data_IF_133733692629
#
_entry.id   IF_133733692629
#
_cell.length_a   1.000
_cell.length_b   1.000
_cell.length_c   1.000
_cell.angle_alpha   90.00
_cell.angle_beta   90.00
_cell.angle_gamma   90.00
#
_symmetry.space_group_name_H-M   'P 1'
#
loop_
_entity.id
_entity.type
_entity.pdbx_description
1 polymer ?
#
# COMPACT_ATOMS: atom_id res chain seq x y z
N UNK A 1 -86.32 -47.63 2.18
CA UNK A 1 -86.59 -46.36 1.57
C UNK A 1 -85.85 -45.51 1.21
N UNK A 2 -84.84 -45.52 0.00
CA UNK A 2 -84.30 -44.73 -1.04
C UNK A 2 -84.93 -43.23 -1.12
N UNK A 3 -84.57 -41.64 -0.94
CA UNK A 3 -83.85 -41.83 -2.23
C UNK A 3 -82.70 -40.86 -2.15
N UNK A 4 -81.80 -40.53 -3.34
CA UNK A 4 -81.41 -40.08 -4.19
C UNK A 4 -81.03 -38.45 -3.86
N UNK A 5 -80.11 -38.14 -4.16
CA UNK A 5 -79.20 -36.77 -4.73
C UNK A 5 -78.02 -36.61 -4.67
N UNK A 6 -76.72 -37.00 -5.61
CA UNK A 6 -76.37 -36.04 -6.84
C UNK A 6 -75.31 -35.14 -6.14
N UNK A 7 -74.22 -35.96 -6.41
CA UNK A 7 -72.88 -35.13 -7.75
C UNK A 7 -72.30 -33.73 -6.59
N UNK A 8 -70.66 -33.75 -6.35
CA UNK A 8 -69.92 -33.07 -7.11
C UNK A 8 -68.68 -33.71 -6.45
N UNK A 9 -67.85 -34.03 -7.77
CA UNK A 9 -66.53 -34.46 -7.47
C UNK A 9 -65.84 -32.91 -7.56
N UNK A 10 -65.17 -32.75 -7.10
CA UNK A 10 -64.09 -31.09 -7.03
C UNK A 10 -63.10 -31.87 -7.23
N UNK A 11 -62.09 -32.59 -8.42
CA UNK A 11 -60.98 -32.14 -8.70
C UNK A 11 -60.17 -31.26 -8.47
N UNK A 12 -59.22 -30.67 -7.01
CA UNK A 12 -58.13 -29.75 -6.85
C UNK A 12 -57.28 -30.87 -7.61
N UNK A 13 -56.98 -30.18 -9.01
CA UNK A 13 -55.57 -30.52 -9.96
C UNK A 13 -54.35 -29.31 -9.19
N UNK A 14 -53.83 -29.81 -8.21
CA UNK A 14 -52.38 -29.16 -7.48
C UNK A 14 -51.11 -29.22 -8.66
N UNK A 15 -51.42 -27.80 -9.36
CA UNK A 15 -50.16 -27.57 -10.34
C UNK A 15 -48.95 -27.29 -9.51
N UNK A 16 -48.00 -28.16 -9.36
CA UNK A 16 -46.59 -27.67 -8.73
C UNK A 16 -45.90 -26.76 -9.50
N UNK A 17 -46.09 -25.97 -9.79
CA UNK A 17 -45.41 -25.13 -9.96
C UNK A 17 -43.92 -25.09 -9.45
N UNK A 18 -43.30 -25.85 -10.41
CA UNK A 18 -41.32 -25.96 -9.53
C UNK A 18 -40.84 -24.65 -10.47
N UNK A 19 -40.92 -23.58 -8.99
CA UNK A 19 -39.84 -22.72 -9.42
C UNK A 19 -38.61 -23.11 -8.76
N UNK A 20 -37.63 -23.25 -10.25
CA UNK A 20 -36.41 -23.49 -9.93
C UNK A 20 -35.61 -21.88 -10.10
N UNK A 21 -35.43 -21.76 -8.80
CA UNK A 21 -34.70 -21.11 -7.99
C UNK A 21 -33.03 -21.07 -8.33
N UNK A 22 -33.49 -20.49 -9.67
CA UNK A 22 -31.67 -20.42 -9.68
C UNK A 22 -31.01 -19.25 -8.80
N UNK A 23 -30.28 -20.13 -7.79
CA UNK A 23 -29.15 -18.98 -6.95
C UNK A 23 -28.16 -19.31 -8.11
N UNK A 24 -28.05 -17.83 -8.77
CA UNK A 24 -26.92 -17.12 -9.03
C UNK A 24 -25.87 -17.60 -8.13
N UNK A 25 -24.42 -18.30 -8.00
CA UNK A 25 -23.57 -18.71 -7.43
C UNK A 25 -23.08 -17.10 -8.11
N UNK A 26 -22.79 -16.14 -6.89
CA UNK A 26 -21.83 -15.44 -6.98
C UNK A 26 -20.78 -16.11 -6.69
N UNK A 27 -19.73 -15.41 -7.78
CA UNK A 27 -18.26 -16.31 -8.03
C UNK A 27 -17.54 -16.09 -7.04
N UNK A 28 -17.61 -16.85 -5.60
CA UNK A 28 -16.68 -16.42 -4.47
C UNK A 28 -15.52 -15.95 -4.83
N UNK A 29 -15.00 -15.35 -4.38
CA UNK A 29 -13.23 -14.79 -4.33
C UNK A 29 -12.82 -16.00 -3.40
N UNK A 30 -11.87 -16.79 -4.02
CA UNK A 30 -10.99 -17.67 -2.90
C UNK A 30 -9.96 -16.52 -2.42
N UNK A 31 -9.55 -16.85 -1.53
CA UNK A 31 -8.48 -16.26 -0.36
C UNK A 31 -7.48 -17.30 -0.11
N UNK A 32 -6.19 -17.26 -0.40
CA UNK A 32 -5.39 -18.60 -0.12
C UNK A 32 -5.06 -18.92 1.48
N UNK A 33 -4.85 -19.98 1.68
CA UNK A 33 -4.71 -20.45 3.38
C UNK A 33 -3.24 -19.61 3.30
N UNK A 34 -2.87 -19.27 4.77
CA UNK A 34 -1.47 -19.37 5.07
C UNK A 34 -0.67 -20.35 4.85
N UNK A 35 0.51 -19.62 4.84
CA UNK A 35 1.79 -20.97 3.89
C UNK A 35 0.92 -22.00 2.85
N UNK A 36 0.13 -21.93 2.41
CA UNK A 36 -0.01 -23.02 1.42
C UNK A 36 0.00 -22.62 -0.14
N UNK A 37 0.31 -23.46 -0.86
CA UNK A 37 0.59 -23.09 -2.25
C UNK A 37 -0.79 -22.18 -3.02
N UNK A 38 -0.39 -21.63 -3.60
CA UNK A 38 -1.94 -20.52 -3.85
C UNK A 38 -2.35 -21.44 -5.34
N UNK A 39 -3.50 -21.42 -5.47
CA UNK A 39 -4.08 -21.99 -6.04
C UNK A 39 -4.54 -21.74 -7.38
N UNK A 40 -3.92 -22.37 -8.77
CA UNK A 40 -4.02 -21.76 -9.96
C UNK A 40 -5.09 -22.94 -10.83
N UNK A 41 -5.35 -21.81 -11.93
CA UNK A 41 -6.56 -22.07 -12.44
C UNK A 41 -6.28 -21.84 -14.24
N UNK A 42 -6.60 -22.84 -14.90
CA UNK A 42 -6.49 -21.99 -16.40
C UNK A 42 -7.04 -21.21 -16.95
N UNK A 43 -6.82 -20.26 -17.44
CA UNK A 43 -7.27 -18.92 -18.07
C UNK A 43 -8.68 -19.07 -18.77
N UNK A 44 -8.82 -20.15 -19.77
CA UNK A 44 -10.22 -20.43 -19.86
C UNK A 44 -11.47 -20.61 -18.93
N UNK A 45 -11.07 -21.63 -17.92
CA UNK A 45 -12.02 -22.00 -16.83
C UNK A 45 -12.82 -20.51 -15.89
N UNK A 46 -11.66 -19.20 -16.51
CA UNK A 46 -12.48 -17.99 -15.88
C UNK A 46 -12.80 -16.65 -16.30
N UNK A 47 -12.80 -17.53 -17.89
CA UNK A 47 -13.08 -16.92 -19.01
C UNK A 47 -12.27 -15.72 -19.65
N UNK A 48 -10.98 -16.13 -19.23
CA UNK A 48 -9.82 -15.31 -20.02
C UNK A 48 -9.51 -15.85 -21.42
N UNK A 49 -8.65 -14.99 -21.77
CA UNK A 49 -7.88 -15.49 -23.02
C UNK A 49 -6.35 -15.82 -23.10
N UNK A 50 -6.37 -17.09 -23.43
CA UNK A 50 -5.23 -17.62 -22.60
C UNK A 50 -3.51 -16.94 -23.56
N UNK A 51 -4.26 -16.71 -24.52
CA UNK A 51 -2.76 -16.64 -25.73
C UNK A 51 -2.63 -14.51 -25.34
N UNK A 52 -3.95 -13.92 -25.18
CA UNK A 52 -3.59 -12.55 -24.42
C UNK A 52 -2.73 -12.56 -23.26
N UNK A 53 -3.07 -13.70 -22.29
CA UNK A 53 -2.61 -13.41 -21.03
C UNK A 53 -1.03 -13.65 -21.28
N UNK A 54 -0.52 -14.83 -21.75
CA UNK A 54 0.58 -14.94 -22.20
C UNK A 54 1.44 -13.59 -22.96
N UNK A 55 0.85 -13.08 -24.26
CA UNK A 55 1.36 -12.14 -24.55
C UNK A 55 1.35 -10.88 -23.38
N UNK A 56 1.03 -10.36 -22.42
CA UNK A 56 1.19 -9.86 -21.37
C UNK A 56 2.09 -10.50 -20.71
N UNK A 57 2.61 -11.76 -19.98
CA UNK A 57 3.73 -12.37 -19.49
C UNK A 57 5.10 -12.16 -20.34
N UNK A 58 4.45 -12.52 -21.35
CA UNK A 58 5.71 -12.21 -22.21
C UNK A 58 6.81 -10.78 -22.65
N UNK A 59 5.69 -10.17 -22.48
CA UNK A 59 5.77 -8.17 -22.35
C UNK A 59 6.49 -7.80 -21.23
N UNK A 60 5.77 -8.36 -20.13
CA UNK A 60 6.90 -8.35 -19.20
C UNK A 60 8.14 -8.55 -18.65
N UNK A 61 8.28 -10.12 -19.40
CA UNK A 61 9.78 -10.70 -19.62
C UNK A 61 10.66 -10.28 -20.45
N UNK A 62 10.21 -9.51 -21.12
CA UNK A 62 10.67 -8.40 -22.54
C UNK A 62 11.10 -7.30 -21.83
N UNK A 63 10.21 -6.61 -21.18
CA UNK A 63 10.65 -5.39 -20.41
C UNK A 63 10.95 -4.82 -19.40
N UNK A 64 11.49 -5.95 -18.79
CA UNK A 64 12.76 -5.59 -17.46
C UNK A 64 13.40 -4.77 -17.54
N UNK A 65 13.31 -3.89 -16.48
CA UNK A 65 14.08 -2.27 -16.09
C UNK A 65 15.88 -2.95 -16.36
N UNK A 66 15.87 -2.01 -17.02
CA UNK A 66 17.56 -2.18 -17.48
C UNK A 66 18.58 -1.41 -16.54
N UNK A 67 18.65 -0.65 -15.35
CA UNK A 67 18.80 -0.83 -14.77
C UNK A 67 20.11 -1.44 -13.51
N UNK A 68 21.01 -0.68 -12.99
CA UNK A 68 21.81 -2.23 -12.19
C UNK A 68 20.86 -2.86 -10.96
N UNK A 69 21.49 -4.34 -11.28
CA UNK A 69 20.80 -5.59 -9.81
C UNK A 69 21.32 -4.31 -8.80
N UNK A 70 22.44 -3.98 -8.54
CA UNK A 70 22.61 -3.36 -7.11
C UNK A 70 22.21 -1.90 -6.87
N UNK A 71 20.68 -1.96 -6.44
CA UNK A 71 19.94 -0.94 -6.41
C UNK A 71 20.64 0.26 -5.14
N UNK A 72 21.66 -0.44 -4.75
CA UNK A 72 22.36 1.34 -4.05
C UNK A 72 23.25 2.27 -5.86
N UNK A 73 23.87 1.50 -6.57
CA UNK A 73 23.93 1.86 -7.61
C UNK A 73 22.60 2.95 -8.61
N UNK A 74 21.58 1.92 -8.47
CA UNK A 74 20.36 2.87 -9.17
C UNK A 74 19.89 3.66 -8.36
N UNK A 75 19.80 3.56 -7.21
CA UNK A 75 19.58 4.52 -5.87
C UNK A 75 20.38 6.20 -6.48
N UNK A 76 21.77 5.82 -5.88
CA UNK A 76 22.47 7.07 -6.01
C UNK A 76 22.69 7.66 -7.80
N UNK A 77 22.34 6.62 -8.50
CA UNK A 77 22.11 7.77 -9.70
C UNK A 77 21.09 7.79 -10.56
N UNK A 78 20.10 7.52 -9.79
CA UNK A 78 18.56 8.15 -10.13
C UNK A 78 18.58 9.21 -9.55
N UNK A 79 19.34 9.29 -8.48
CA UNK A 79 18.81 10.85 -7.53
C UNK A 79 20.23 11.89 -7.32
N UNK A 80 20.64 11.70 -8.70
CA UNK A 80 21.91 12.25 -8.41
C UNK A 80 22.08 13.81 -8.54
N UNK A 81 21.04 14.51 -8.76
CA UNK A 81 20.82 15.62 -8.81
C UNK A 81 20.16 15.90 -7.60
N UNK A 82 19.86 15.64 -6.68
CA UNK A 82 19.19 15.94 -5.13
C UNK A 82 20.78 16.28 -4.64
N UNK A 83 20.63 17.31 -3.63
CA UNK A 83 21.68 17.54 -2.83
C UNK A 83 21.82 16.74 -1.66
N UNK A 84 23.09 16.48 -0.95
CA UNK A 84 22.71 15.47 0.07
C UNK A 84 22.16 14.04 0.15
N UNK A 85 21.68 14.23 -1.09
CA UNK A 85 21.06 12.34 -1.25
C UNK A 85 22.24 11.45 -0.73
N UNK A 86 21.48 10.57 0.13
CA UNK A 86 22.27 9.55 1.02
C UNK A 86 22.19 8.14 1.00
N UNK A 87 22.39 6.95 1.02
CA UNK A 87 21.39 5.56 1.32
C UNK A 87 21.51 5.40 2.77
N UNK A 88 20.51 6.16 3.70
CA UNK A 88 20.43 5.42 4.91
C UNK A 88 19.49 4.49 5.42
N UNK A 89 19.12 3.90 5.06
CA UNK A 89 18.30 3.15 4.84
C UNK A 89 18.79 1.59 4.40
N UNK A 90 18.31 0.37 4.71
CA UNK A 90 18.86 -0.91 4.43
C UNK A 90 18.36 -1.09 2.87
N UNK A 91 19.38 -1.49 1.64
CA UNK A 91 19.12 -1.59 0.50
C UNK A 91 19.63 -3.14 -0.25
N UNK A 92 18.87 -3.73 -1.02
CA UNK A 92 19.29 -5.14 -1.63
C UNK A 92 19.34 -5.00 -2.83
N UNK A 93 20.20 -6.03 -3.49
CA UNK A 93 20.52 -6.49 -4.62
C UNK A 93 18.63 -6.35 -5.26
N UNK A 94 18.37 -5.67 -6.50
CA UNK A 94 17.07 -6.92 -7.31
C UNK A 94 16.75 -8.40 -7.77
N UNK A 95 15.62 -8.74 -7.94
CA UNK A 95 15.55 -9.91 -8.29
C UNK A 95 15.06 -9.68 -9.86
N UNK A 96 15.01 -10.76 -10.47
CA UNK A 96 14.81 -10.34 -12.19
C UNK A 96 13.23 -10.14 -12.32
N UNK A 97 12.63 -9.76 -12.96
CA UNK A 97 11.16 -9.20 -13.76
C UNK A 97 9.96 -10.68 -12.71
N UNK A 98 9.63 -10.61 -11.56
CA UNK A 98 8.58 -11.49 -11.07
C UNK A 98 7.17 -10.99 -10.85
N UNK A 99 6.17 -11.63 -11.37
CA UNK A 99 4.78 -11.21 -11.10
C UNK A 99 3.47 -12.10 -11.28
N UNK A 100 2.29 -11.94 -10.98
CA UNK A 100 1.51 -12.89 -10.96
C UNK A 100 -0.21 -11.92 -11.32
N UNK A 101 -0.38 -12.63 -11.72
CA UNK A 101 -2.38 -12.20 -12.48
C UNK A 101 -3.38 -13.07 -11.56
N UNK A 102 -3.72 -12.66 -10.92
CA UNK A 102 -5.10 -13.16 -10.19
C UNK A 102 -6.65 -13.13 -11.11
N UNK A 103 -7.43 -13.83 -10.91
CA UNK A 103 -9.03 -13.96 -11.27
C UNK A 103 -9.23 -14.70 -10.13
N UNK A 104 -10.69 -13.70 -9.78
CA UNK A 104 -11.67 -14.10 -8.41
C UNK A 104 -10.63 -14.83 -7.71
N UNK A 105 -9.15 -14.74 -7.13
CA UNK A 105 -7.98 -15.08 -6.58
C UNK A 105 -7.22 -15.93 -6.20
N UNK A 106 -7.83 -16.74 -7.71
CA UNK A 106 -7.11 -17.64 -8.15
C UNK A 106 -5.83 -17.37 -8.84
N UNK A 107 -4.65 -17.99 -9.38
CA UNK A 107 -3.62 -17.43 -10.02
C UNK A 107 -3.57 -17.84 -11.44
N UNK A 108 -3.83 -17.09 -12.31
CA UNK A 108 -4.34 -17.53 -14.01
C UNK A 108 -2.54 -17.48 -14.53
N UNK A 109 -1.71 -16.41 -13.86
CA UNK A 109 -0.42 -17.07 -14.82
C UNK A 109 0.43 -16.48 -13.53
N UNK A 110 1.74 -16.41 -13.49
CA UNK A 110 2.88 -15.87 -13.10
C UNK A 110 4.06 -15.89 -13.51
N UNK A 111 5.20 -15.37 -13.28
CA UNK A 111 6.28 -15.58 -14.20
C UNK A 111 7.45 -15.12 -12.80
N UNK A 112 8.89 -15.45 -12.87
CA UNK A 112 9.80 -15.16 -12.41
C UNK A 112 9.53 -15.81 -10.68
N UNK A 113 10.66 -15.26 -10.04
CA UNK A 113 10.60 -15.99 -8.93
C UNK A 113 9.72 -14.80 -7.88
N UNK A 114 8.55 -15.64 -7.35
CA UNK A 114 7.60 -14.44 -6.80
C UNK A 114 7.74 -14.95 -5.32
N UNK A 115 8.66 -15.63 -4.79
CA UNK A 115 8.58 -16.05 -3.46
C UNK A 115 9.66 -14.79 -2.63
N UNK A 116 10.44 -14.65 -3.72
CA UNK A 116 11.65 -13.81 -3.58
C UNK A 116 11.01 -11.98 -3.07
N UNK A 117 11.68 -11.84 -1.81
CA UNK A 117 11.42 -10.74 -0.92
C UNK A 117 12.29 -9.79 -1.60
N UNK A 118 11.50 -8.68 -2.15
CA UNK A 118 12.14 -7.61 -3.26
C UNK A 118 12.05 -5.99 -2.51
N UNK A 119 13.28 -5.00 -2.62
CA UNK A 119 12.58 -4.28 -2.46
C UNK A 119 11.48 -3.17 -3.36
N UNK A 120 10.40 -3.00 -2.87
CA UNK A 120 9.18 -2.40 -3.39
C UNK A 120 9.01 -0.83 -3.61
N UNK A 121 10.06 -0.11 -3.76
CA UNK A 121 9.87 1.51 -3.36
C UNK A 121 8.62 1.86 -2.80
N UNK A 122 8.20 3.29 -3.42
CA UNK A 122 7.01 3.70 -3.64
C UNK A 122 5.72 2.84 -2.87
N UNK A 123 5.86 1.52 -3.46
CA UNK A 123 4.60 1.23 -3.77
C UNK A 123 4.23 0.66 -2.00
N UNK A 124 5.57 1.04 -0.92
CA UNK A 124 5.49 1.22 0.55
C UNK A 124 4.02 2.74 0.61
N UNK A 125 3.86 3.40 -0.04
CA UNK A 125 2.74 4.28 0.23
C UNK A 125 1.49 3.93 0.40
N UNK A 126 1.11 2.63 -0.21
CA UNK A 126 -0.40 2.42 -0.08
C UNK A 126 -0.43 1.10 1.43
N UNK A 127 1.06 0.83 1.55
CA UNK A 127 0.64 0.91 3.07
C UNK A 127 0.74 1.34 4.04
N UNK A 128 1.33 2.40 4.39
CA UNK A 128 1.48 3.74 5.08
C UNK A 128 -0.41 4.45 4.88
N UNK A 129 -0.57 4.22 3.57
CA UNK A 129 -2.24 4.76 3.35
C UNK A 129 -3.02 3.87 4.31
N UNK A 130 -2.89 2.45 4.11
CA UNK A 130 -3.77 1.25 5.28
C UNK A 130 -3.57 1.30 6.27
N UNK A 131 -2.53 1.51 6.66
CA UNK A 131 -2.00 2.21 8.38
C UNK A 131 -2.98 3.47 9.17
N UNK A 132 -3.10 4.23 8.06
CA UNK A 132 -3.83 5.77 8.28
C UNK A 132 -5.17 5.63 8.56
N UNK A 133 -5.97 4.33 7.88
CA UNK A 133 -7.06 4.16 7.70
C UNK A 133 -7.13 3.52 8.48
N UNK A 134 -6.71 2.55 8.97
CA UNK A 134 -6.49 1.74 10.30
C UNK A 134 -6.60 2.95 11.86
N UNK A 135 -6.11 3.65 11.93
CA UNK A 135 -5.69 4.62 12.81
C UNK A 135 -6.91 5.66 12.80
N UNK A 136 -7.75 6.36 11.68
CA UNK A 136 -9.10 6.45 11.88
C UNK A 136 -9.54 5.34 12.20
N UNK A 137 -9.89 4.38 11.36
CA UNK A 137 -11.02 3.40 12.39
C UNK A 137 -11.32 3.04 13.51
N UNK A 138 -9.79 3.17 13.78
CA UNK A 138 -9.78 3.00 15.76
C UNK A 138 -9.74 4.48 16.50
N UNK A 139 -10.27 5.49 15.80
CA UNK A 139 -10.46 6.62 16.73
C UNK A 139 -9.32 7.30 17.05
N UNK A 140 -7.88 6.77 16.69
CA UNK A 140 -6.81 6.99 17.12
C UNK A 140 -6.61 8.67 15.99
N UNK A 141 -7.40 8.86 15.02
CA UNK A 141 -7.64 10.36 13.96
C UNK A 141 -9.10 9.97 13.95
N UNK A 142 -9.36 11.37 14.59
CA UNK A 142 -10.68 12.00 14.26
C UNK A 142 -11.22 11.82 13.21
N UNK A 143 -10.50 12.89 12.12
CA UNK A 143 -10.44 13.18 11.31
C UNK A 143 -9.52 13.49 10.40
N UNK A 144 -9.91 12.94 8.81
CA UNK A 144 -8.86 13.00 8.15
C UNK A 144 -8.39 14.92 7.56
N UNK A 145 -9.21 15.45 7.90
CA UNK A 145 -9.42 17.25 8.22
C UNK A 145 -8.60 18.17 9.11
N UNK A 146 -8.79 17.03 10.41
CA UNK A 146 -7.63 17.92 11.58
C UNK A 146 -6.47 18.10 11.43
N UNK A 147 -5.89 19.37 11.67
CA UNK A 147 -4.61 19.49 11.77
C UNK A 147 -3.89 18.14 12.51
N UNK A 148 -2.70 18.11 11.68
CA UNK A 148 -2.26 16.77 12.74
C UNK A 148 -0.64 17.74 13.77
N UNK A 149 -0.64 18.89 13.66
CA UNK A 149 -0.35 19.79 14.79
C UNK A 149 -1.26 19.35 16.35
N UNK A 150 -2.18 18.76 16.27
CA UNK A 150 -3.06 18.51 17.11
C UNK A 150 -3.35 16.95 17.77
N UNK A 151 -2.37 16.58 16.86
CA UNK A 151 -2.09 14.79 17.30
C UNK A 151 -0.04 14.51 17.87
N UNK A 152 0.71 15.54 17.22
CA UNK A 152 2.00 15.60 17.16
C UNK A 152 2.27 16.58 17.83
N UNK A 153 2.98 16.96 18.82
CA UNK A 153 3.14 17.73 19.70
C UNK A 153 4.81 17.99 20.28
N UNK A 154 5.63 17.47 19.31
CA UNK A 154 6.94 18.03 19.54
C UNK A 154 7.86 18.96 18.71
N UNK A 155 6.88 19.52 18.20
CA UNK A 155 7.11 21.05 17.13
C UNK A 155 6.94 20.38 15.74
N UNK A 156 6.88 19.38 15.12
CA UNK A 156 7.61 18.75 13.81
C UNK A 156 6.24 19.66 12.88
N UNK A 157 4.90 20.61 13.48
CA UNK A 157 4.10 21.51 13.03
C UNK A 157 4.22 22.70 13.63
N UNK A 158 5.30 23.06 13.96
CA UNK A 158 5.54 24.44 14.57
C UNK A 158 5.38 25.43 13.08
N UNK A 159 4.30 26.76 13.74
CA UNK A 159 5.03 27.80 12.92
C UNK A 159 3.58 28.15 11.87
N UNK A 160 3.08 29.30 11.24
CA UNK A 160 2.20 29.96 10.56
C UNK A 160 1.72 28.68 9.65
N UNK A 161 2.55 28.34 8.74
CA UNK A 161 2.71 27.41 8.06
C UNK A 161 2.19 25.67 8.34
N UNK A 162 3.19 25.22 8.79
CA UNK A 162 3.56 23.82 9.28
C UNK A 162 2.04 23.32 10.23
N UNK A 163 1.50 24.51 10.89
CA UNK A 163 0.49 25.00 11.65
C UNK A 163 -0.63 24.31 11.08
N UNK A 164 -0.90 24.41 9.68
CA UNK A 164 -2.27 24.36 9.24
C UNK A 164 -2.56 23.25 8.37
N UNK A 165 -1.60 22.08 8.03
CA UNK A 165 -1.55 20.70 7.73
C UNK A 165 -2.50 19.81 8.82
N UNK A 166 -3.16 19.49 7.65
CA UNK A 166 -4.17 18.44 8.16
C UNK A 166 -3.00 16.70 7.52
N UNK A 167 -3.75 15.83 8.00
CA UNK A 167 -4.00 14.46 7.56
C UNK A 167 -4.27 14.23 6.15
N UNK A 168 -5.19 14.96 5.59
CA UNK A 168 -5.29 14.56 4.15
C UNK A 168 -4.41 15.23 3.31
N UNK A 169 -3.75 16.51 3.98
CA UNK A 169 -2.77 16.89 2.87
C UNK A 169 -1.63 16.45 3.10
N UNK A 170 -1.64 15.76 3.82
CA UNK A 170 0.38 14.43 3.98
C UNK A 170 -0.49 13.45 3.18
N UNK A 171 -1.52 12.78 3.27
CA UNK A 171 -2.32 11.74 2.50
C UNK A 171 -2.32 11.87 0.73
N UNK A 172 -2.50 13.18 0.42
CA UNK A 172 -2.70 13.15 -0.90
C UNK A 172 -1.12 13.68 -1.17
N UNK A 173 -0.27 13.81 -0.10
CA UNK A 173 1.01 14.94 -1.54
C UNK A 173 0.94 16.07 -1.28
N UNK A 174 0.16 17.07 -0.39
CA UNK A 174 -0.67 18.97 -1.05
C UNK A 174 -0.20 19.60 0.66
N UNK A 175 0.79 18.79 0.82
CA UNK A 175 0.83 19.27 2.39
C UNK A 175 1.58 20.79 2.53
N UNK A 176 2.57 20.73 1.12
CA UNK A 176 4.24 21.57 1.09
C UNK A 176 4.40 21.82 2.61
N UNK A 177 4.45 20.91 3.11
CA UNK A 177 5.14 20.91 4.59
C UNK A 177 6.77 20.95 4.20
N UNK A 178 7.22 22.03 5.25
CA UNK A 178 8.38 22.61 5.13
C UNK A 178 9.14 22.46 6.63
N UNK A 179 10.76 21.93 6.36
CA UNK A 179 11.68 21.27 7.59
C UNK A 179 12.40 20.57 6.57
N UNK A 180 13.33 19.80 8.21
CA UNK A 180 13.98 18.44 7.92
C UNK A 180 14.03 17.50 8.75
N UNK A 181 13.63 15.94 7.89
CA UNK A 181 13.61 15.24 9.16
C UNK A 181 14.46 13.79 8.10
N UNK A 182 15.37 13.45 9.58
CA UNK A 182 15.85 12.39 9.64
C UNK A 182 17.34 12.99 8.50
N UNK A 183 17.49 14.07 8.75
CA UNK A 183 18.62 14.65 7.22
C UNK A 183 18.36 15.03 6.33
N UNK A 184 17.00 15.02 6.01
CA UNK A 184 16.86 15.33 4.74
C UNK A 184 16.16 16.73 4.64
N UNK A 185 16.08 17.46 3.82
CA UNK A 185 15.48 18.45 3.55
C UNK A 185 14.05 18.92 2.65
N UNK A 186 12.91 19.31 2.87
CA UNK A 186 11.85 18.84 1.83
C UNK A 186 12.29 19.43 0.23
N UNK A 187 12.91 20.79 0.59
CA UNK A 187 13.14 21.79 -0.40
C UNK A 187 14.23 20.72 -1.45
N UNK A 188 15.70 19.73 -1.07
CA UNK A 188 16.22 18.90 -1.15
C UNK A 188 15.71 17.74 -2.03
N UNK A 189 14.68 16.60 -1.67
CA UNK A 189 13.91 16.30 -2.66
C UNK A 189 13.70 16.29 -4.01
N UNK A 190 14.10 16.36 -5.11
CA UNK A 190 13.38 16.42 -6.32
C UNK A 190 13.73 17.97 -6.44
N UNK A 191 14.54 18.90 -6.15
CA UNK A 191 14.68 19.84 -6.78
C UNK A 191 14.61 20.59 -8.02
N UNK A 192 14.07 22.03 -8.00
CA UNK A 192 13.69 22.73 -9.57
C UNK A 192 14.72 22.29 -10.14
N UNK A 193 14.62 22.12 -11.33
CA UNK A 193 15.69 22.33 -12.49
C UNK A 193 16.20 23.24 -12.79
N UNK A 194 16.09 24.45 -12.58
CA UNK A 194 17.07 25.73 -12.27
C UNK A 194 17.05 26.34 -10.80
N UNK A 195 18.15 27.21 -10.71
CA UNK A 195 18.25 28.07 -9.51
C UNK A 195 19.57 27.14 -8.56
N UNK A 196 19.44 27.72 -7.55
CA UNK A 196 20.32 27.14 -7.03
C UNK A 196 19.88 26.61 -5.40
N UNK A 197 20.78 26.45 -4.41
CA UNK A 197 20.59 25.53 -2.80
C UNK A 197 19.88 26.94 -2.09
N UNK A 198 20.23 28.25 -2.30
CA UNK A 198 19.95 29.49 -1.45
C UNK A 198 18.17 29.72 -2.06
N UNK A 199 18.22 29.97 -3.12
CA UNK A 199 17.06 29.58 -3.94
C UNK A 199 16.16 29.07 -3.87
N UNK A 200 16.25 27.33 -3.27
CA UNK A 200 15.50 26.49 -3.10
C UNK A 200 15.31 26.67 -1.69
N UNK A 201 15.91 26.53 -0.84
CA UNK A 201 15.66 27.10 0.47
C UNK A 201 15.05 27.88 0.81
N UNK A 202 15.30 29.17 0.09
CA UNK A 202 13.79 30.23 0.37
C UNK A 202 13.14 29.86 -0.74
N UNK A 203 12.27 28.86 -1.47
CA UNK A 203 11.39 28.63 -2.10
C UNK A 203 9.74 29.43 -0.89
N UNK A 204 9.16 29.28 -1.77
CA UNK A 204 7.60 29.69 -1.49
C UNK A 204 7.31 29.09 -1.24
N UNK A 205 6.14 29.19 -0.15
CA UNK A 205 5.74 28.32 0.35
C UNK A 205 3.85 28.12 -0.15
N UNK A 206 3.59 27.43 -0.11
CA UNK A 206 2.17 27.05 -0.80
C UNK A 206 1.15 26.80 -0.02
N UNK A 207 0.04 27.48 -0.05
CA UNK A 207 -1.11 27.09 1.13
C UNK A 207 -1.48 25.32 1.23
N UNK A 208 -1.52 24.88 2.23
CA UNK A 208 -1.61 23.09 2.32
C UNK A 208 -2.94 23.01 1.60
N UNK A 209 -2.80 21.83 0.58
CA UNK A 209 -4.12 21.18 -0.08
C UNK A 209 -4.02 22.23 -1.53
N UNK A 210 -3.12 22.92 -1.79
CA UNK A 210 -3.45 23.72 -2.94
C UNK A 210 -2.48 23.15 -4.38
N UNK A 211 -1.49 22.68 -4.14
CA UNK A 211 -0.14 22.19 -5.54
C UNK A 211 -0.09 20.89 -4.79
N UNK A 212 -0.04 19.75 -5.58
CA UNK A 212 0.26 18.29 -5.62
C UNK A 212 1.72 18.52 -5.51
N UNK A 213 2.96 17.67 -4.92
CA UNK A 213 4.35 17.17 -4.66
C UNK A 213 4.66 16.19 -3.99
N UNK A 214 5.21 15.42 -5.11
CA UNK A 214 5.92 14.25 -4.93
C UNK A 214 7.02 14.19 -4.14
N UNK A 215 6.94 14.03 -2.69
CA UNK A 215 8.37 14.69 -1.72
C UNK A 215 7.90 13.46 -0.51
N UNK A 216 9.06 12.25 -0.58
CA UNK A 216 9.53 11.57 0.21
C UNK A 216 9.56 12.19 1.87
N UNK A 217 10.27 12.74 1.66
CA UNK A 217 10.83 13.63 3.17
C UNK A 217 9.30 14.04 3.55
N UNK A 218 8.26 14.90 3.13
CA UNK A 218 6.76 14.76 3.73
C UNK A 218 5.74 13.61 3.72
N UNK A 219 6.59 12.55 2.80
CA UNK A 219 6.04 11.27 3.25
C UNK A 219 6.54 10.62 4.39
N UNK A 220 7.69 10.81 5.06
CA UNK A 220 8.19 10.18 6.07
C UNK A 220 7.60 11.28 7.41
N UNK A 221 7.01 12.53 7.10
CA UNK A 221 6.41 13.11 8.02
C UNK A 221 5.17 12.80 8.18
N UNK A 222 4.51 12.05 7.26
CA UNK A 222 3.14 11.19 7.27
C UNK A 222 3.67 9.80 8.71
N UNK A 223 4.61 9.13 7.78
CA UNK A 223 4.73 7.57 8.65
C UNK A 223 5.35 8.18 10.23
N UNK A 224 5.88 9.21 10.00
CA UNK A 224 6.25 9.55 11.68
C UNK A 224 4.81 9.90 12.52
N UNK A 225 4.24 11.28 11.98
CA UNK A 225 3.13 11.32 12.37
C UNK A 225 2.16 10.10 12.56
N UNK A 226 2.61 8.98 11.75
CA UNK A 226 1.16 7.55 12.84
C UNK A 226 1.85 7.20 13.43
N UNK A 227 3.23 6.79 13.67
CA UNK A 227 3.71 6.27 14.04
C UNK A 227 3.80 7.20 16.32
N UNK A 228 3.42 8.34 15.82
CA UNK A 228 2.86 9.46 17.12
C UNK A 228 1.69 8.67 17.82
N UNK A 229 0.69 9.11 16.79
CA UNK A 229 -0.70 8.50 17.22
C UNK A 229 -0.79 6.80 17.26
N UNK A 230 -0.29 6.24 17.07
CA UNK A 230 -0.17 4.34 16.98
C UNK A 230 0.38 4.19 18.47
N UNK A 231 1.49 5.15 18.59
CA UNK A 231 2.68 4.91 20.32
C UNK A 231 2.96 3.39 19.92
N UNK A 232 3.54 2.55 18.46
CA UNK A 232 3.24 1.49 18.51
C UNK A 232 4.00 1.13 17.17
N UNK A 233 5.25 0.78 16.61
CA UNK A 233 5.95 0.66 15.52
C UNK A 233 4.92 0.14 14.36
N UNK A 234 5.26 1.10 13.19
CA UNK A 234 4.47 0.47 12.25
C UNK A 234 4.01 -1.07 11.40
N UNK A 235 5.20 -1.81 11.46
CA UNK A 235 5.60 -2.77 10.91
C UNK A 235 4.94 -3.54 11.97
N UNK A 236 4.76 -3.25 13.36
CA UNK A 236 3.75 -4.13 14.43
C UNK A 236 2.47 -4.26 13.75
N UNK A 237 2.08 -2.71 13.84
CA UNK A 237 0.59 -2.54 13.07
C UNK A 237 0.14 -3.18 12.18
N UNK A 238 0.80 -2.92 11.09
CA UNK A 238 0.79 -3.57 9.76
C UNK A 238 0.91 -4.98 9.83
N UNK A 239 1.88 -5.61 10.79
CA UNK A 239 1.63 -6.77 10.78
C UNK A 239 0.26 -7.82 11.31
N UNK A 240 -0.16 -7.28 13.02
CA UNK A 240 -1.34 -7.78 13.30
C UNK A 240 -2.35 -7.44 12.92
N UNK A 241 -2.51 -5.90 12.02
CA UNK A 241 -4.06 -5.71 11.82
C UNK A 241 -4.26 -6.21 10.39
N UNK A 242 -3.00 -6.39 9.29
CA UNK A 242 -3.30 -6.81 8.01
C UNK A 242 -2.44 -7.96 8.11
N UNK A 243 -0.92 -8.41 7.79
CA UNK A 243 -0.12 -9.20 7.26
C UNK A 243 -0.70 -10.57 8.00
N UNK A 244 -0.84 -10.49 8.70
CA UNK A 244 -1.13 -11.69 9.69
C UNK A 244 -2.40 -12.24 9.37
N UNK A 245 -3.61 -11.62 9.77
CA UNK A 245 -4.85 -11.95 9.27
C UNK A 245 -5.16 -12.12 7.53
N UNK A 246 -4.42 -11.54 6.58
CA UNK A 246 -4.27 -12.22 4.94
C UNK A 246 -3.75 -13.14 4.69
N UNK A 247 -3.01 -13.98 5.79
CA UNK A 247 -2.18 -14.95 6.16
C UNK A 247 -0.59 -15.00 4.91
N UNK A 248 -0.23 -13.89 4.98
CA UNK A 248 1.15 -13.17 4.25
C UNK A 248 2.52 -14.18 5.06
N UNK A 249 3.37 -14.09 4.65
CA UNK A 249 4.37 -14.57 5.15
C UNK A 249 5.29 -13.88 6.21
N UNK A 250 6.48 -14.73 7.15
CA UNK A 250 6.94 -13.59 7.94
C UNK A 250 7.98 -13.36 7.41
N UNK A 251 8.02 -13.39 6.08
CA UNK A 251 9.34 -12.63 5.62
C UNK A 251 9.54 -11.25 5.37
N UNK A 252 8.48 -10.71 5.13
CA UNK A 252 8.55 -8.97 4.55
C UNK A 252 8.88 -8.43 5.79
N UNK A 253 9.36 -7.87 5.42
CA UNK A 253 9.90 -6.50 6.65
C UNK A 253 9.62 -4.57 5.97
N UNK A 254 9.21 -3.93 7.01
CA UNK A 254 8.99 -2.51 7.18
C UNK A 254 10.30 -1.29 7.66
N UNK A 255 11.51 -1.41 6.78
CA UNK A 255 12.10 -0.68 7.32
C UNK A 255 11.78 0.95 7.30
N UNK A 256 13.17 1.81 8.24
CA UNK A 256 13.34 3.17 8.54
C UNK A 256 14.35 3.21 8.27
N UNK A 257 14.84 4.34 8.51
CA UNK A 257 16.23 4.92 8.29
C UNK A 257 17.43 4.69 9.70
N UNK A 258 18.52 4.92 9.72
CA UNK A 258 19.29 4.57 10.74
C UNK A 258 19.30 5.93 11.34
N UNK A 259 19.08 6.98 10.83
CA UNK A 259 18.40 7.72 12.34
C UNK A 259 17.24 8.04 12.28
N UNK A 260 16.71 7.04 12.39
CA UNK A 260 15.44 7.30 12.09
C UNK A 260 14.24 7.08 13.29
N UNK A 261 15.11 6.67 14.63
CA UNK A 261 14.80 6.28 15.47
C UNK A 261 14.42 7.58 16.58
N UNK A 262 13.58 7.14 17.18
CA UNK A 262 13.08 8.16 18.51
C UNK A 262 12.31 7.64 19.48
N UNK A 263 12.04 8.23 20.58
CA UNK A 263 11.99 7.68 22.50
C UNK A 263 10.04 8.08 22.25
N UNK A 264 9.67 7.25 22.17
CA UNK A 264 8.04 7.68 22.39
C UNK A 264 7.59 6.60 23.55
N UNK A 265 7.08 7.51 24.52
CA UNK A 265 6.57 6.80 25.83
C UNK A 265 7.64 5.73 26.65
N UNK A 266 8.85 6.67 26.45
CA UNK A 266 9.87 5.94 27.32
C UNK A 266 10.75 4.73 26.42
N UNK A 267 10.10 4.49 25.47
CA UNK A 267 10.19 3.20 24.60
C UNK A 267 10.99 4.05 22.99
N UNK A 268 12.27 3.26 22.74
CA UNK A 268 13.08 3.90 21.17
C UNK A 268 12.76 2.96 20.71
N UNK A 269 11.61 3.34 19.90
CA UNK A 269 10.66 2.59 18.67
C UNK A 269 11.68 3.66 16.88
N UNK A 270 11.48 3.08 16.13
CA UNK A 270 11.93 3.20 14.43
C UNK A 270 11.21 3.73 13.66
N UNK A 271 10.15 5.00 13.18
CA UNK A 271 10.01 5.57 12.24
C UNK A 271 10.50 4.34 11.04
N UNK A 272 9.59 4.37 9.98
CA UNK A 272 9.79 3.53 9.00
C UNK A 272 9.77 4.66 7.35
N UNK A 273 10.54 4.28 7.11
CA UNK A 273 10.35 5.36 5.40
C UNK A 273 9.28 5.08 4.95
N UNK A 274 8.57 5.94 4.10
CA UNK A 274 7.23 6.13 3.37
C UNK A 274 7.92 5.57 1.82
N UNK A 275 9.12 5.13 1.66
CA UNK A 275 9.48 4.85 0.46
C UNK A 275 10.78 4.03 0.26
N UNK A 276 11.47 4.01 -0.95
CA UNK A 276 12.63 3.55 -0.62
C UNK A 276 13.85 4.68 -1.38
N UNK A 277 13.59 5.63 -1.47
CA UNK A 277 14.38 7.00 -1.80
C UNK A 277 15.67 6.88 -1.51
N UNK A 278 16.00 6.78 -0.42
CA UNK A 278 16.97 6.66 -0.06
C UNK A 278 17.59 5.78 1.11
N UNK A 279 16.82 4.34 0.42
CA UNK A 279 16.77 2.68 1.12
C UNK A 279 15.57 2.69 2.15
N UNK A 280 15.45 1.35 2.86
CA UNK A 280 14.28 1.33 3.35
C UNK A 280 12.76 0.87 3.04
N UNK A 281 12.04 1.05 3.28
CA UNK A 281 10.52 0.74 2.63
C UNK A 281 10.21 -0.26 2.88
N UNK A 282 9.15 -0.58 2.33
CA UNK A 282 8.96 -2.34 2.76
C UNK A 282 9.28 -3.16 1.69
N UNK A 283 9.78 -4.47 2.06
CA UNK A 283 10.81 -5.54 1.62
C UNK A 283 9.37 -6.81 1.67
N UNK A 284 9.00 -7.26 0.67
CA UNK A 284 8.04 -8.23 0.64
C UNK A 284 8.09 -8.95 -0.76
N UNK A 285 7.65 -10.05 -0.96
CA UNK A 285 7.25 -11.10 -2.09
C UNK A 285 6.44 -10.59 -2.99
N UNK A 286 6.16 -11.39 -3.99
CA UNK A 286 4.98 -11.30 -4.93
C UNK A 286 3.80 -11.37 -4.32
N UNK A 287 3.76 -13.32 -3.89
CA UNK A 287 2.67 -13.31 -3.60
C UNK A 287 2.09 -12.71 -2.35
N UNK A 288 2.78 -12.08 -1.20
CA UNK A 288 2.41 -11.44 0.26
C UNK A 288 1.86 -9.81 -0.77
N UNK A 289 2.09 -9.62 -1.29
CA UNK A 289 1.68 -8.19 -2.52
C UNK A 289 0.53 -8.43 -2.73
N UNK A 290 0.32 -9.81 -3.28
CA UNK A 290 -1.33 -10.33 -3.85
C UNK A 290 -2.07 -10.21 -2.96
N UNK A 291 -1.65 -10.74 -1.69
CA UNK A 291 -2.67 -11.12 -0.76
C UNK A 291 -2.89 -9.80 -0.24
N UNK A 292 -1.92 -8.47 0.13
CA UNK A 292 -2.84 -7.36 0.09
C UNK A 292 -3.39 -6.64 -0.82
N UNK A 293 -2.68 -7.11 -2.26
CA UNK A 293 -3.80 -6.32 -3.36
C UNK A 293 -5.39 -7.13 -2.84
N UNK A 294 -5.58 -7.97 -2.94
CA UNK A 294 -6.77 -8.48 -2.48
C UNK A 294 -8.11 -7.79 -1.17
N UNK A 295 -7.37 -7.21 -0.89
CA UNK A 295 -8.37 -5.96 0.39
C UNK A 295 -8.86 -5.51 -0.29
N UNK A 296 -8.82 -4.84 -1.68
CA UNK A 296 -9.18 -3.78 -2.33
C UNK A 296 -9.87 -4.06 -4.14
#
# INVERSE_FOLDING_TARGET
MNPLFSSIRILWLSSCLLLSSQFSQAQAVYFPEAGADWAQRQPAELGLDAQKLQAAVDFALANEYSGPRDLRMAILKGFEREPYHEIIGPVKKRGGPAGMILKNGYVVAKWGDTRRVDMTFSVTKSYLSTVAGLALQQGLIASVHDPVASYVWDGTFEGAHNSLISWDHLLTQSSDWSGQLWGGYDWADRPPRQGGLDEWRARRLNPPGTVFEYNDVRVNVLAYSLLQVWRKPLPQVLKENIMDPIGASTTWRWYGYENSWVTLDGLRMQSVSGGGHSGGGIFISTEDHARFGLLF
#
